data_IF_714809439381
#
_entry.id   IF_714809439381
#
_cell.length_a   1.000
_cell.length_b   1.000
_cell.length_c   1.000
_cell.angle_alpha   90.00
_cell.angle_beta   90.00
_cell.angle_gamma   90.00
#
_symmetry.space_group_name_H-M   'P 1'
#
loop_
_entity.id
_entity.type
_entity.pdbx_description
1 polymer ?
#
# COMPACT_ATOMS: atom_id res chain seq x y z
N UNK A 1 -29.25 -14.41 -60.83
CA UNK A 1 -28.16 -13.47 -61.73
C UNK A 1 -28.11 -12.04 -61.85
N UNK A 2 -27.45 -11.19 -60.78
CA UNK A 2 -27.34 -10.01 -60.82
C UNK A 2 -26.00 -9.75 -60.22
N UNK A 3 -25.29 -9.13 -61.41
CA UNK A 3 -24.23 -8.38 -61.13
C UNK A 3 -24.31 -6.71 -60.75
N UNK A 4 -23.17 -6.36 -59.64
CA UNK A 4 -23.07 -4.99 -59.51
C UNK A 4 -21.77 -5.15 -59.10
N UNK A 5 -20.57 -4.81 -59.27
CA UNK A 5 -20.20 -3.63 -60.31
C UNK A 5 -19.48 -2.90 -59.18
N UNK A 6 -18.20 -2.49 -59.44
CA UNK A 6 -17.16 -2.49 -58.17
C UNK A 6 -17.17 -0.59 -58.26
N UNK A 7 -17.47 -0.49 -56.67
CA UNK A 7 -17.40 1.29 -56.37
C UNK A 7 -15.91 1.17 -56.00
N UNK A 8 -14.76 2.05 -57.27
CA UNK A 8 -13.94 2.90 -57.33
C UNK A 8 -14.03 4.16 -56.31
N UNK A 9 -12.90 3.87 -55.33
CA UNK A 9 -12.83 5.21 -54.60
C UNK A 9 -11.93 6.08 -54.76
N UNK A 10 -12.25 7.88 -55.38
CA UNK A 10 -11.15 8.29 -56.05
C UNK A 10 -11.07 9.36 -54.94
N UNK A 11 -9.88 9.35 -54.35
CA UNK A 11 -9.17 10.22 -53.26
C UNK A 11 -9.59 11.86 -54.00
N UNK A 12 -9.90 12.19 -53.32
CA UNK A 12 -10.12 13.51 -53.65
C UNK A 12 -8.74 14.61 -52.61
N UNK A 13 -7.98 15.31 -53.46
CA UNK A 13 -6.83 15.95 -52.56
C UNK A 13 -7.49 17.16 -51.72
N UNK A 14 -7.53 17.36 -50.57
CA UNK A 14 -8.12 18.87 -50.37
C UNK A 14 -6.97 19.46 -50.23
N UNK A 15 -6.56 20.81 -50.41
CA UNK A 15 -5.69 21.55 -50.66
C UNK A 15 -5.51 22.09 -49.26
N UNK A 16 -4.27 22.09 -48.94
CA UNK A 16 -3.78 23.11 -47.58
C UNK A 16 -3.47 24.52 -48.07
N UNK A 17 -4.60 25.38 -48.13
CA UNK A 17 -3.84 27.03 -47.91
C UNK A 17 -5.10 27.77 -47.13
N UNK A 18 -4.42 28.07 -46.38
CA UNK A 18 -4.96 29.61 -45.65
C UNK A 18 -5.85 29.24 -44.41
N UNK A 19 -5.50 28.81 -43.45
CA UNK A 19 -6.26 29.11 -41.97
C UNK A 19 -5.87 30.88 -42.27
N UNK A 20 -7.26 31.57 -42.14
CA UNK A 20 -7.33 33.14 -42.31
C UNK A 20 -6.46 33.10 -40.44
N UNK A 21 -5.69 34.19 -40.08
CA UNK A 21 -5.15 34.40 -39.25
C UNK A 21 -6.19 35.63 -38.54
N UNK A 22 -6.86 35.60 -37.54
CA UNK A 22 -7.88 36.22 -37.28
C UNK A 22 -6.91 37.69 -36.48
N UNK A 23 -7.78 39.00 -36.90
CA UNK A 23 -6.74 39.95 -36.52
C UNK A 23 -6.54 40.43 -35.01
N UNK A 24 -5.88 40.72 -34.39
CA UNK A 24 -5.79 40.71 -32.84
C UNK A 24 -6.50 41.70 -32.51
N UNK A 25 -7.83 41.91 -31.77
CA UNK A 25 -8.37 43.28 -31.37
C UNK A 25 -8.33 43.44 -30.18
N UNK A 26 -6.77 44.42 -30.06
CA UNK A 26 -6.67 45.23 -28.70
C UNK A 26 -7.70 46.03 -28.38
N UNK A 27 -8.93 45.37 -27.62
CA UNK A 27 -9.51 46.18 -27.08
C UNK A 27 -9.40 46.39 -25.69
N UNK A 28 -9.03 47.92 -25.76
CA UNK A 28 -8.61 48.68 -24.76
C UNK A 28 -10.29 48.81 -24.06
N UNK A 29 -10.70 48.21 -23.26
CA UNK A 29 -10.92 48.89 -21.98
C UNK A 29 -11.40 47.85 -20.81
N UNK A 30 -11.39 48.80 -19.22
CA UNK A 30 -12.04 48.47 -18.17
C UNK A 30 -10.51 47.84 -17.17
N UNK A 31 -10.28 48.68 -16.07
CA UNK A 31 -9.76 47.84 -14.94
C UNK A 31 -10.89 47.25 -14.54
N UNK A 32 -10.35 45.99 -14.73
CA UNK A 32 -10.99 45.28 -13.65
C UNK A 32 -10.76 44.72 -12.89
N UNK A 33 -11.23 45.30 -11.30
CA UNK A 33 -10.75 45.52 -9.86
C UNK A 33 -10.01 43.72 -9.73
N UNK A 34 -8.74 43.53 -9.14
CA UNK A 34 -8.23 42.31 -8.84
C UNK A 34 -8.78 41.82 -8.69
N UNK A 35 -10.08 40.51 -9.06
CA UNK A 35 -10.55 39.75 -8.56
C UNK A 35 -9.37 38.62 -8.68
N UNK A 36 -8.99 38.23 -7.49
CA UNK A 36 -8.51 37.04 -6.78
C UNK A 36 -8.63 36.48 -7.87
N UNK A 37 -7.15 35.88 -8.57
CA UNK A 37 -6.85 34.92 -9.41
C UNK A 37 -7.22 33.24 -9.30
N UNK A 38 -8.09 32.95 -9.44
CA UNK A 38 -8.67 31.93 -8.76
C UNK A 38 -7.87 30.58 -8.40
N UNK A 39 -7.84 30.31 -7.48
CA UNK A 39 -6.39 29.12 -6.95
C UNK A 39 -6.16 28.18 -8.02
N UNK A 40 -7.02 27.60 -8.78
CA UNK A 40 -7.13 26.88 -9.74
C UNK A 40 -5.87 27.22 -11.47
N UNK A 41 -6.27 28.90 -10.98
CA UNK A 41 -5.15 29.96 -12.13
C UNK A 41 -3.85 29.69 -11.80
N UNK A 42 -3.74 29.79 -10.67
CA UNK A 42 -2.66 29.84 -9.61
C UNK A 42 -1.22 28.34 -9.56
N UNK A 43 -1.97 27.56 -10.41
CA UNK A 43 -1.26 26.73 -10.53
C UNK A 43 -0.68 26.28 -11.54
N UNK A 44 0.26 26.87 -12.00
CA UNK A 44 1.77 26.91 -12.98
C UNK A 44 1.82 25.59 -12.95
N UNK A 45 2.06 25.49 -14.35
CA UNK A 45 2.14 23.85 -14.41
C UNK A 45 4.06 23.77 -14.12
N UNK A 46 3.83 22.69 -13.19
CA UNK A 46 5.66 22.42 -12.85
C UNK A 46 6.91 22.80 -13.47
N UNK A 47 6.15 21.95 -14.54
CA UNK A 47 7.41 22.68 -16.18
C UNK A 47 7.31 23.86 -16.68
N UNK A 48 6.39 24.88 -16.16
CA UNK A 48 6.58 26.64 -16.38
C UNK A 48 7.03 27.42 -15.75
N UNK A 49 7.47 26.80 -14.27
CA UNK A 49 8.34 28.15 -13.25
C UNK A 49 9.39 28.45 -13.80
N UNK A 50 9.57 29.16 -13.49
CA UNK A 50 11.02 30.37 -14.09
C UNK A 50 12.43 29.17 -13.84
N UNK A 51 12.19 28.42 -12.84
CA UNK A 51 13.39 27.60 -12.75
C UNK A 51 13.67 26.50 -13.35
N UNK A 52 12.10 25.55 -13.95
CA UNK A 52 12.55 24.76 -14.70
C UNK A 52 12.78 25.32 -16.16
N UNK A 53 12.27 26.88 -16.67
CA UNK A 53 12.31 26.98 -17.96
C UNK A 53 13.68 27.42 -18.08
N UNK A 54 14.60 28.26 -16.90
CA UNK A 54 16.15 28.17 -16.77
C UNK A 54 17.22 27.13 -17.28
N UNK A 55 17.01 25.98 -16.17
CA UNK A 55 17.24 23.96 -16.09
C UNK A 55 17.14 23.43 -17.71
N UNK A 56 16.33 23.88 -18.49
CA UNK A 56 16.03 23.31 -19.91
C UNK A 56 16.88 24.33 -20.78
N UNK A 57 16.99 25.66 -20.61
CA UNK A 57 17.39 26.03 -21.76
C UNK A 57 19.65 25.90 -21.24
N UNK A 58 19.39 25.93 -20.22
CA UNK A 58 21.04 25.57 -19.45
C UNK A 58 21.50 24.30 -20.07
N UNK A 59 20.23 23.06 -19.78
CA UNK A 59 20.60 21.40 -20.49
C UNK A 59 20.62 21.70 -22.14
N UNK A 60 19.68 22.62 -22.43
CA UNK A 60 19.75 22.71 -24.35
C UNK A 60 21.15 23.19 -24.32
N UNK A 61 22.02 24.14 -24.18
CA UNK A 61 23.27 25.01 -24.33
C UNK A 61 24.29 23.70 -23.92
N UNK A 62 24.17 22.89 -22.75
CA UNK A 62 25.59 22.21 -22.45
C UNK A 62 25.22 21.21 -23.66
N UNK A 63 23.86 21.14 -24.19
CA UNK A 63 24.07 19.63 -24.87
C UNK A 63 24.38 20.16 -26.31
N UNK A 64 24.49 21.35 -26.71
CA UNK A 64 25.25 22.13 -27.94
C UNK A 64 26.92 22.22 -27.86
N UNK A 65 27.02 22.75 -26.52
CA UNK A 65 28.12 22.69 -26.32
C UNK A 65 29.15 21.88 -25.98
N UNK A 66 28.90 20.75 -24.76
CA UNK A 66 29.23 20.10 -24.14
C UNK A 66 28.83 18.14 -24.13
N UNK A 67 28.66 18.27 -24.78
CA UNK A 67 28.06 17.01 -24.95
C UNK A 67 27.91 15.69 -23.56
N UNK A 68 29.04 15.73 -23.60
CA UNK A 68 29.50 14.59 -22.11
C UNK A 68 29.19 15.31 -20.84
N UNK A 69 29.27 16.14 -21.47
CA UNK A 69 29.10 17.40 -19.67
C UNK A 69 27.54 17.03 -18.96
N UNK A 70 26.87 17.45 -20.88
CA UNK A 70 25.51 17.06 -20.60
C UNK A 70 25.00 15.45 -20.23
N UNK A 71 25.26 14.81 -20.42
CA UNK A 71 25.09 13.13 -20.26
C UNK A 71 25.43 13.01 -18.77
N UNK A 72 26.72 13.68 -18.31
CA UNK A 72 27.03 13.52 -16.82
C UNK A 72 26.34 14.31 -16.17
N UNK A 73 25.61 15.30 -16.23
CA UNK A 73 24.51 16.55 -15.48
C UNK A 73 23.18 15.66 -15.44
N UNK A 74 23.02 14.96 -16.48
CA UNK A 74 21.36 14.43 -16.89
C UNK A 74 21.68 13.15 -15.75
N UNK A 75 22.23 12.38 -16.10
CA UNK A 75 22.71 11.13 -14.72
C UNK A 75 23.02 11.28 -13.40
N UNK A 76 23.47 12.32 -12.82
CA UNK A 76 23.57 13.18 -11.29
C UNK A 76 22.24 13.37 -10.88
N UNK A 77 21.62 13.71 -11.47
CA UNK A 77 19.98 14.38 -11.75
C UNK A 77 18.91 13.37 -11.66
N UNK A 78 19.28 12.21 -12.77
CA UNK A 78 18.34 11.34 -12.43
C UNK A 78 18.55 10.18 -11.12
N UNK A 79 20.06 9.90 -10.73
CA UNK A 79 20.32 9.55 -9.67
C UNK A 79 19.48 9.73 -8.29
N UNK A 80 19.97 11.77 -8.24
CA UNK A 80 19.43 12.28 -7.25
C UNK A 80 17.77 11.84 -6.98
N UNK A 81 17.25 12.32 -7.98
CA UNK A 81 15.61 11.85 -8.44
C UNK A 81 14.81 10.55 -7.89
N UNK A 82 16.33 9.10 -8.37
CA UNK A 82 15.79 7.98 -7.53
C UNK A 82 16.01 8.04 -5.81
N UNK A 83 16.78 8.62 -5.55
CA UNK A 83 17.27 8.78 -4.48
C UNK A 83 15.89 9.57 -3.82
N UNK A 84 15.78 10.56 -3.92
CA UNK A 84 14.73 11.31 -3.39
C UNK A 84 13.31 10.62 -3.83
N UNK A 85 12.59 9.76 -4.75
CA UNK A 85 11.43 8.89 -4.49
C UNK A 85 11.71 7.61 -3.49
N UNK A 86 13.17 7.05 -3.76
CA UNK A 86 13.12 6.18 -2.16
C UNK A 86 13.09 6.63 -1.00
N UNK A 87 13.76 7.74 -0.94
CA UNK A 87 13.35 8.23 0.58
C UNK A 87 11.95 8.80 0.92
N UNK A 88 11.39 8.86 -0.04
CA UNK A 88 9.72 9.51 0.46
C UNK A 88 8.96 8.34 0.17
N UNK A 89 9.33 7.13 -0.45
CA UNK A 89 8.70 5.55 -0.18
C UNK A 89 8.79 5.27 1.07
N UNK A 90 10.42 5.20 1.33
CA UNK A 90 10.48 5.18 2.98
C UNK A 90 9.84 5.34 3.49
N UNK A 91 9.41 6.69 4.00
CA UNK A 91 8.48 7.60 4.62
C UNK A 91 7.07 6.93 4.37
N UNK A 92 6.94 7.09 3.35
CA UNK A 92 5.43 6.44 3.30
C UNK A 92 5.37 5.04 4.07
N UNK A 93 6.28 3.83 3.59
CA UNK A 93 6.25 2.67 4.36
C UNK A 93 6.45 3.12 5.80
N UNK A 94 7.10 3.78 6.22
CA UNK A 94 7.02 3.72 7.49
C UNK A 94 5.75 4.51 8.66
N UNK A 95 5.83 5.07 7.83
CA UNK A 95 3.93 6.22 8.26
C UNK A 95 3.03 4.69 8.19
N UNK A 96 2.75 4.54 6.91
CA UNK A 96 1.61 3.22 7.08
C UNK A 96 1.93 1.82 8.04
N UNK A 97 2.81 1.58 8.58
CA UNK A 97 3.48 0.77 9.19
C UNK A 97 3.05 1.03 10.68
N UNK A 98 3.10 2.28 10.83
CA UNK A 98 2.37 2.83 12.30
C UNK A 98 1.55 2.94 12.32
N UNK A 99 0.50 3.88 11.13
CA UNK A 99 -0.85 3.92 11.18
C UNK A 99 -1.40 2.03 11.09
N UNK A 100 -1.01 1.28 10.86
CA UNK A 100 -1.58 -0.23 10.89
C UNK A 100 -1.10 -1.23 12.16
N UNK A 101 -0.11 -0.52 12.67
CA UNK A 101 0.05 -0.70 14.29
C UNK A 101 -1.27 0.00 15.24
N UNK A 102 -0.91 1.14 15.27
CA UNK A 102 -2.16 1.92 15.36
C UNK A 102 -3.26 1.52 15.66
N UNK A 103 -3.81 1.03 14.64
CA UNK A 103 -5.21 0.49 14.07
C UNK A 103 -5.26 -0.68 14.61
N UNK A 104 -4.25 -1.52 14.60
CA UNK A 104 -4.11 -3.09 15.26
C UNK A 104 -4.53 -3.09 17.02
N UNK A 105 -3.65 -1.85 17.37
CA UNK A 105 -3.72 -1.55 18.84
C UNK A 105 -5.41 -1.38 19.54
N UNK A 106 -5.89 -0.17 18.42
CA UNK A 106 -7.65 0.17 18.83
C UNK A 106 -8.37 -0.85 18.94
N UNK A 107 -8.31 -1.52 17.54
CA UNK A 107 -8.77 -2.82 17.49
C UNK A 107 -8.93 -4.05 18.65
N UNK A 108 -7.73 -4.55 18.83
CA UNK A 108 -7.22 -4.79 19.99
C UNK A 108 -7.84 -4.41 21.57
N UNK A 109 -8.04 -3.16 21.83
CA UNK A 109 -8.44 -2.30 23.13
C UNK A 109 -10.22 -2.33 23.06
N UNK A 110 -10.80 -2.45 21.74
CA UNK A 110 -12.31 -2.46 21.27
C UNK A 110 -12.47 -3.77 21.77
N UNK A 111 -11.91 -4.54 21.22
CA UNK A 111 -12.30 -5.96 21.19
C UNK A 111 -12.08 -6.29 22.67
N UNK A 112 -11.17 -5.83 23.95
CA UNK A 112 -11.22 -6.58 24.85
C UNK A 112 -12.47 -5.72 25.88
N UNK A 113 -12.72 -4.28 25.42
CA UNK A 113 -13.53 -3.60 26.09
C UNK A 113 -15.07 -4.10 25.67
N UNK A 114 -15.32 -5.18 24.27
CA UNK A 114 -16.43 -5.78 24.21
C UNK A 114 -16.23 -6.87 24.51
N UNK A 115 -15.44 -7.53 25.04
CA UNK A 115 -15.28 -8.99 25.23
C UNK A 115 -15.80 -8.91 27.22
N UNK A 116 -15.38 -8.08 27.59
CA UNK A 116 -15.63 -6.96 29.35
C UNK A 116 -17.28 -7.11 29.48
N UNK A 117 -18.03 -7.42 28.45
CA UNK A 117 -19.64 -7.36 28.03
C UNK A 117 -19.99 -8.19 28.63
N UNK A 118 -20.86 -8.66 29.66
CA UNK A 118 -21.45 -9.86 29.80
C UNK A 118 -22.13 -10.48 29.71
N UNK A 119 -23.17 -9.75 27.77
CA UNK A 119 -23.87 -10.55 26.94
C UNK A 119 -22.44 -11.47 25.83
N UNK A 120 -21.31 -10.78 25.73
CA UNK A 120 -20.17 -10.81 24.60
C UNK A 120 -19.17 -11.91 25.48
N UNK A 121 -19.21 -11.59 26.98
CA UNK A 121 -18.74 -13.08 27.58
C UNK A 121 -19.20 -14.46 27.39
N UNK A 122 -20.63 -14.70 27.08
CA UNK A 122 -21.10 -16.07 27.36
C UNK A 122 -21.34 -16.18 25.66
N UNK A 123 -21.13 -15.79 24.71
CA UNK A 123 -20.95 -16.12 23.26
C UNK A 123 -19.38 -16.47 23.23
N UNK A 124 -18.44 -15.70 23.40
CA UNK A 124 -17.39 -15.79 23.60
C UNK A 124 -16.95 -17.21 24.18
N UNK A 125 -17.54 -17.62 25.45
CA UNK A 125 -17.18 -19.00 26.05
C UNK A 125 -17.76 -20.36 24.51
N UNK A 126 -18.86 -19.53 24.67
CA UNK A 126 -19.34 -21.14 23.74
C UNK A 126 -18.85 -20.39 22.27
N UNK A 127 -18.43 -19.45 21.62
CA UNK A 127 -17.30 -19.72 20.80
C UNK A 127 -15.69 -20.17 20.85
N UNK A 128 -15.45 -20.34 22.49
CA UNK A 128 -14.31 -21.02 22.77
C UNK A 128 -14.50 -22.64 23.08
N UNK A 129 -15.66 -23.01 23.09
CA UNK A 129 -15.84 -24.29 23.62
C UNK A 129 -16.15 -24.98 21.87
N UNK A 130 -16.98 -24.26 21.19
CA UNK A 130 -17.09 -25.02 19.77
C UNK A 130 -16.17 -24.93 19.13
N UNK A 131 -14.86 -24.13 19.14
CA UNK A 131 -13.55 -23.85 18.79
C UNK A 131 -12.76 -24.79 19.10
N UNK A 132 -13.27 -25.40 20.82
CA UNK A 132 -12.26 -26.49 21.43
C UNK A 132 -12.69 -27.94 20.58
N UNK A 133 -14.04 -28.03 20.51
CA UNK A 133 -14.16 -29.11 19.86
C UNK A 133 -14.20 -29.31 18.38
N UNK A 134 -14.14 -28.39 17.70
CA UNK A 134 -13.83 -28.35 15.80
C UNK A 134 -12.28 -28.78 16.15
N UNK A 135 -11.11 -28.26 16.87
CA UNK A 135 -9.94 -28.89 17.20
C UNK A 135 -9.68 -30.01 17.43
N UNK A 136 -10.28 -30.59 18.66
CA UNK A 136 -10.09 -31.62 19.37
C UNK A 136 -10.70 -33.04 17.75
N UNK A 137 -11.64 -32.86 17.54
CA UNK A 137 -12.46 -33.35 16.35
C UNK A 137 -11.81 -33.42 14.87
N UNK A 138 -10.58 -32.60 14.62
CA UNK A 138 -9.78 -32.60 13.37
C UNK A 138 -8.25 -33.77 13.90
N UNK A 139 -8.18 -32.99 15.46
CA UNK A 139 -7.20 -33.91 16.05
C UNK A 139 -6.82 -35.31 15.80
N UNK A 140 -8.25 -35.71 16.35
CA UNK A 140 -8.52 -37.11 16.25
C UNK A 140 -8.95 -38.03 15.21
N UNK A 141 -9.27 -37.45 14.13
CA UNK A 141 -9.49 -37.71 12.44
C UNK A 141 -7.53 -37.39 12.26
N UNK A 142 -6.97 -36.68 12.18
CA UNK A 142 -5.35 -37.21 11.72
C UNK A 142 -4.64 -38.15 12.57
N UNK A 143 -5.25 -38.55 13.96
CA UNK A 143 -5.12 -39.39 14.42
C UNK A 143 -5.25 -41.15 14.60
N UNK A 144 -6.73 -41.26 13.97
CA UNK A 144 -6.74 -42.05 13.18
C UNK A 144 -6.83 -42.21 11.66
N UNK A 145 -6.47 -41.42 10.89
CA UNK A 145 -5.35 -41.59 9.75
C UNK A 145 -3.91 -41.79 9.88
N UNK A 146 -3.48 -41.36 11.18
CA UNK A 146 -2.13 -42.42 10.81
C UNK A 146 -2.13 -43.35 12.07
N UNK A 147 -3.01 -43.56 12.46
CA UNK A 147 -3.29 -45.12 12.99
C UNK A 147 -3.27 -45.87 12.00
N UNK A 148 -3.95 -46.02 11.35
CA UNK A 148 -4.69 -46.04 9.68
C UNK A 148 -3.43 -46.46 9.02
N UNK A 149 -2.06 -45.89 9.19
CA UNK A 149 -1.59 -45.49 7.74
C UNK A 149 -1.56 -45.00 6.98
N UNK A 150 -3.56 -44.00 6.86
CA UNK A 150 -3.77 -43.04 5.45
C UNK A 150 -3.32 -42.02 5.44
N UNK A 151 -2.36 -41.45 6.42
CA UNK A 151 -2.28 -39.97 6.52
C UNK A 151 -1.16 -39.23 5.73
N UNK A 152 -1.49 -38.55 5.20
CA UNK A 152 -0.85 -37.93 4.39
C UNK A 152 0.44 -36.76 5.06
N UNK A 153 1.87 -36.90 4.35
CA UNK A 153 3.25 -36.35 4.93
C UNK A 153 2.33 -34.80 5.43
N UNK A 154 1.42 -34.06 5.10
CA UNK A 154 1.23 -32.73 5.71
C UNK A 154 0.54 -32.60 6.81
N UNK A 155 -0.61 -33.89 6.91
CA UNK A 155 -1.06 -34.21 8.02
C UNK A 155 -0.10 -34.44 9.33
N UNK A 156 0.71 -35.57 9.09
CA UNK A 156 1.50 -35.51 9.80
C UNK A 156 2.65 -34.69 10.87
N UNK A 157 3.20 -33.83 9.31
CA UNK A 157 3.67 -32.16 10.06
C UNK A 157 2.97 -31.75 10.72
N UNK A 158 1.54 -31.45 10.45
CA UNK A 158 0.93 -30.67 11.15
C UNK A 158 0.37 -30.99 12.59
N UNK A 159 0.22 -32.29 12.58
CA UNK A 159 -0.05 -33.35 13.93
C UNK A 159 1.47 -33.16 15.06
N UNK A 160 1.99 -33.10 13.94
CA UNK A 160 3.74 -33.10 15.07
C UNK A 160 3.92 -31.80 15.35
N UNK A 161 3.53 -30.28 14.58
CA UNK A 161 4.05 -28.87 14.96
C UNK A 161 3.00 -28.98 15.83
N UNK A 162 1.72 -29.42 16.03
CA UNK A 162 0.81 -29.25 16.77
C UNK A 162 1.01 -29.87 18.69
N UNK A 163 1.69 -30.83 18.43
CA UNK A 163 2.15 -31.81 19.48
C UNK A 163 3.27 -31.04 20.35
N UNK A 164 4.39 -30.08 19.52
CA UNK A 164 5.39 -29.49 19.93
C UNK A 164 4.64 -27.93 20.75
N UNK A 165 4.15 -27.65 19.94
CA UNK A 165 3.79 -26.16 20.65
C UNK A 165 2.68 -26.80 21.80
N UNK A 166 2.18 -27.58 21.81
CA UNK A 166 1.44 -27.88 23.01
C UNK A 166 1.98 -27.95 24.50
N UNK A 167 3.48 -28.98 24.23
CA UNK A 167 4.41 -29.02 24.82
C UNK A 167 5.04 -27.87 25.52
N UNK A 168 5.20 -26.95 24.47
CA UNK A 168 6.06 -25.96 24.53
C UNK A 168 4.93 -24.73 25.20
N UNK A 169 3.86 -24.96 25.19
CA UNK A 169 2.79 -23.49 25.87
C UNK A 169 2.69 -24.45 27.24
N UNK A 170 2.66 -25.61 27.90
CA UNK A 170 2.67 -26.02 29.03
C UNK A 170 3.81 -26.31 30.03
N UNK A 171 4.93 -25.66 29.45
CA UNK A 171 6.08 -25.73 30.05
C UNK A 171 6.01 -24.46 30.24
N UNK A 172 5.66 -23.17 29.25
CA UNK A 172 5.22 -21.56 29.47
C UNK A 172 4.49 -21.23 30.82
N UNK A 173 3.01 -22.02 30.75
CA UNK A 173 2.46 -21.78 31.99
C UNK A 173 2.94 -22.44 33.07
N UNK A 174 3.53 -23.37 33.16
CA UNK A 174 4.07 -23.94 34.68
C UNK A 174 4.68 -22.92 35.11
N UNK A 175 6.21 -22.32 34.33
CA UNK A 175 6.69 -21.33 34.57
C UNK A 175 6.16 -20.03 35.02
N UNK A 176 5.21 -19.44 34.24
CA UNK A 176 4.65 -18.48 34.64
C UNK A 176 3.71 -18.68 36.23
N UNK A 177 2.99 -20.54 36.35
CA UNK A 177 2.34 -20.26 37.55
C UNK A 177 3.71 -20.57 38.85
N UNK A 178 4.39 -20.92 38.25
CA UNK A 178 5.69 -21.09 39.66
C UNK A 178 6.03 -19.40 40.00
N UNK A 179 6.51 -18.60 38.77
CA UNK A 179 6.86 -17.10 39.16
C UNK A 179 5.51 -16.26 39.98
N UNK A 180 4.37 -16.77 39.57
CA UNK A 180 3.70 -16.04 40.47
C UNK A 180 2.91 -16.46 41.77
N UNK A 181 3.47 -17.64 41.85
CA UNK A 181 3.41 -18.59 43.54
C UNK A 181 4.57 -17.81 44.14
N UNK A 182 6.17 -17.43 43.53
CA UNK A 182 7.05 -17.21 44.07
C UNK A 182 6.92 -15.45 44.67
N UNK A 183 5.95 -14.57 43.89
CA UNK A 183 5.53 -13.70 43.91
C UNK A 183 4.79 -13.18 44.85
N UNK A 184 3.87 -14.18 45.10
CA UNK A 184 2.63 -13.87 46.06
C UNK A 184 3.69 -14.37 47.29
N UNK A 185 4.67 -15.40 47.45
CA UNK A 185 5.22 -15.25 48.59
C UNK A 185 6.05 -14.18 49.42
N UNK A 186 7.00 -13.83 48.18
CA UNK A 186 7.42 -12.08 48.66
C UNK A 186 6.62 -11.12 49.09
N UNK A 187 5.29 -10.98 48.28
CA UNK A 187 4.23 -9.97 48.57
C UNK A 187 3.43 -10.05 50.32
N UNK A 188 3.18 -11.85 50.57
CA UNK A 188 2.78 -11.85 52.01
C UNK A 188 3.25 -12.18 52.80
N UNK A 189 5.16 -11.68 52.81
CA UNK A 189 6.00 -11.66 54.41
C UNK A 189 6.14 -10.14 54.64
N UNK A 190 5.58 -8.85 54.08
CA UNK A 190 5.65 -7.48 54.08
C UNK A 190 4.39 -7.22 54.83
#
# INVERSE_FOLDING_TARGET
>A
MAEHDTGRVEFRAQDSSAHPTAPFQLYQNSVVPARESPEWYAKQKPSMTYSAVVQRMDLAKLKSENYDAYISKRKKHNESNKARRQALEGEAKKRAKALSSQSSKRFSERRKQMLNLPENALKAKLFRQKGAEACKKSRDKIMEAIKSGKATPKQIETYNKQKRAKALYSRKRYAQEKAEREALKVSNKG
#
